data_IF_804817159849
#
_entry.id   IF_804817159849
#
_cell.length_a   1.000
_cell.length_b   1.000
_cell.length_c   1.000
_cell.angle_alpha   90.00
_cell.angle_beta   90.00
_cell.angle_gamma   90.00
#
_symmetry.space_group_name_H-M   'P 1'
#
loop_
_entity.id
_entity.type
_entity.pdbx_description
1 polymer ?
#
# COMPACT_ATOMS: atom_id res chain seq x y z
N UNK A 1 10.17 32.72 -58.07
CA UNK A 1 10.04 32.76 -57.47
C UNK A 1 9.70 32.15 -56.36
N UNK A 2 10.02 33.46 -55.39
CA UNK A 2 9.30 33.43 -53.21
C UNK A 2 7.72 32.03 -53.34
N UNK A 3 8.36 30.90 -52.59
CA UNK A 3 7.37 30.66 -52.02
C UNK A 3 7.43 30.37 -50.04
N UNK A 4 7.14 31.04 -49.55
CA UNK A 4 7.12 30.95 -48.30
C UNK A 4 5.72 30.67 -47.69
N UNK A 5 5.83 29.35 -46.79
CA UNK A 5 4.85 29.13 -46.40
C UNK A 5 4.88 28.48 -45.20
N UNK A 6 5.64 29.20 -43.80
CA UNK A 6 4.74 29.10 -42.80
C UNK A 6 4.27 27.79 -42.11
N UNK A 7 4.73 27.47 -40.66
CA UNK A 7 4.24 26.15 -40.07
C UNK A 7 3.08 26.10 -40.02
N UNK A 8 3.01 24.99 -39.60
CA UNK A 8 1.67 24.46 -38.70
C UNK A 8 2.22 24.32 -37.60
N UNK A 9 1.98 25.54 -36.56
CA UNK A 9 1.89 25.61 -35.22
C UNK A 9 0.42 24.58 -34.65
N UNK A 10 0.30 23.79 -34.68
CA UNK A 10 -0.38 23.05 -33.93
C UNK A 10 0.02 21.95 -32.56
N UNK A 11 -0.37 23.11 -31.43
CA UNK A 11 -0.15 22.39 -29.88
C UNK A 11 -0.06 21.26 -30.13
N UNK A 12 1.00 20.22 -29.40
CA UNK A 12 0.87 18.81 -28.86
C UNK A 12 0.81 19.22 -27.39
N UNK A 13 0.23 19.87 -26.99
CA UNK A 13 0.23 19.89 -25.03
C UNK A 13 -0.67 19.04 -25.14
N UNK A 14 -1.34 17.88 -25.36
CA UNK A 14 -2.57 17.20 -25.24
C UNK A 14 -2.33 15.54 -25.03
N UNK A 15 -1.10 14.82 -25.70
CA UNK A 15 -0.85 13.36 -25.52
C UNK A 15 -0.41 12.67 -24.21
N UNK A 16 0.66 13.85 -23.18
CA UNK A 16 1.20 13.30 -22.27
C UNK A 16 0.39 13.20 -21.11
N UNK A 17 -0.27 14.10 -20.44
CA UNK A 17 -1.05 13.90 -19.54
C UNK A 17 -1.87 12.41 -19.10
N UNK A 18 -2.73 11.97 -20.16
CA UNK A 18 -3.20 10.81 -19.75
C UNK A 18 -2.89 9.78 -19.31
N UNK A 19 -1.12 9.74 -19.88
CA UNK A 19 -0.34 8.68 -19.28
C UNK A 19 -0.29 8.62 -18.32
N UNK A 20 0.17 9.75 -17.20
CA UNK A 20 0.66 9.78 -16.24
C UNK A 20 -0.55 10.08 -15.14
N UNK A 21 -1.67 10.13 -15.74
CA UNK A 21 -3.08 9.42 -14.87
C UNK A 21 -3.55 8.39 -14.49
N UNK A 22 -3.50 7.22 -15.46
CA UNK A 22 -3.33 6.34 -15.55
C UNK A 22 -2.18 5.26 -15.06
N UNK A 23 -1.20 6.11 -14.96
CA UNK A 23 0.04 5.04 -14.11
C UNK A 23 0.17 5.86 -12.43
N UNK A 24 -0.53 7.20 -12.23
CA UNK A 24 -0.40 7.50 -10.69
C UNK A 24 -2.52 6.40 -10.07
N UNK A 25 -3.17 6.26 -11.19
CA UNK A 25 -4.22 5.40 -10.73
C UNK A 25 -4.00 3.62 -10.11
N UNK A 26 -2.77 3.36 -10.89
CA UNK A 26 -2.07 1.70 -10.59
C UNK A 26 -1.87 1.97 -9.54
N UNK A 27 -0.81 2.78 -9.34
CA UNK A 27 -0.17 2.99 -8.17
C UNK A 27 -0.98 2.74 -6.80
N UNK A 28 -2.21 4.03 -6.80
CA UNK A 28 -2.82 4.63 -5.71
C UNK A 28 -3.88 2.95 -5.58
N UNK A 29 -4.12 2.54 -6.67
CA UNK A 29 -4.52 0.82 -6.65
C UNK A 29 -3.87 0.36 -5.46
N UNK A 30 -2.74 -0.24 -6.13
CA UNK A 30 -1.54 -0.98 -5.28
C UNK A 30 -1.48 -0.01 -3.76
N UNK A 31 -1.16 1.15 -3.47
CA UNK A 31 -1.36 1.86 -2.42
C UNK A 31 -2.66 1.23 -1.81
N UNK A 32 -3.72 1.07 -1.96
CA UNK A 32 -4.85 1.07 -1.43
C UNK A 32 -4.90 -0.45 -1.07
N UNK A 33 -4.61 -1.29 -1.72
CA UNK A 33 -4.76 -2.86 -1.66
C UNK A 33 -3.62 -3.25 -0.27
N UNK A 34 -2.86 -2.72 -0.15
CA UNK A 34 -1.83 -2.64 0.76
C UNK A 34 -1.80 -2.14 2.13
N UNK A 35 -2.65 -1.23 2.11
CA UNK A 35 -3.63 -0.41 3.13
C UNK A 35 -4.53 -1.21 3.60
N UNK A 36 -5.42 -1.54 3.04
CA UNK A 36 -6.66 -3.08 3.48
C UNK A 36 -6.10 -3.94 4.16
N UNK A 37 -4.74 -4.29 3.39
CA UNK A 37 -4.25 -5.82 4.21
C UNK A 37 -3.47 -5.38 5.50
N UNK A 38 -2.66 -4.23 5.56
CA UNK A 38 -2.69 -3.52 6.92
C UNK A 38 -3.62 -3.65 7.79
N UNK A 39 -4.61 -2.77 7.54
CA UNK A 39 -5.55 -2.88 8.33
C UNK A 39 -6.37 -3.68 9.35
N UNK A 40 -6.95 -5.21 7.74
CA UNK A 40 -7.16 -6.03 8.31
C UNK A 40 -6.24 -6.89 9.23
N UNK A 41 -4.72 -7.01 9.15
CA UNK A 41 -3.68 -7.36 9.90
C UNK A 41 -4.05 -6.20 11.66
N UNK A 42 -4.16 -5.02 11.86
CA UNK A 42 -3.89 -4.11 12.48
C UNK A 42 -5.21 -4.50 13.62
N UNK A 43 -6.41 -5.16 12.76
CA UNK A 43 -7.69 -5.52 13.68
C UNK A 43 -7.49 -6.46 14.26
N UNK A 44 -7.52 -7.84 13.53
CA UNK A 44 -6.98 -9.06 13.92
C UNK A 44 -5.80 -9.15 15.05
N UNK A 45 -5.11 -7.73 15.09
CA UNK A 45 -3.82 -7.95 16.32
C UNK A 45 -4.56 -7.12 17.89
N UNK A 46 -5.18 -6.35 17.61
CA UNK A 46 -6.12 -5.96 18.81
C UNK A 46 -6.87 -6.49 19.15
N UNK A 47 -7.90 -7.35 17.91
CA UNK A 47 -8.75 -8.32 18.72
C UNK A 47 -8.00 -9.32 19.81
N UNK A 48 -6.88 -9.89 19.22
CA UNK A 48 -5.68 -10.70 20.17
C UNK A 48 -5.29 -9.90 21.42
N UNK A 49 -4.50 -8.93 21.20
CA UNK A 49 -4.29 -7.96 22.51
C UNK A 49 -5.35 -7.61 22.86
N UNK A 50 -6.67 -7.67 22.99
CA UNK A 50 -7.92 -7.62 23.86
C UNK A 50 -7.98 -9.00 24.52
N UNK A 51 -7.91 -10.25 23.85
CA UNK A 51 -7.84 -11.72 24.60
C UNK A 51 -6.71 -11.46 25.67
N UNK A 52 -5.94 -11.03 25.68
CA UNK A 52 -4.95 -11.47 26.09
C UNK A 52 -4.55 -10.40 27.27
N UNK A 53 -5.18 -9.62 27.43
CA UNK A 53 -5.56 -8.30 28.68
C UNK A 53 -6.60 -9.45 29.09
N UNK A 54 -7.76 -10.17 28.50
CA UNK A 54 -8.79 -10.60 29.29
C UNK A 54 -8.14 -12.16 29.95
N UNK A 55 -7.30 -12.46 29.49
CA UNK A 55 -7.12 -13.61 29.80
C UNK A 55 -5.81 -13.48 31.34
N UNK A 56 -5.04 -12.68 31.46
CA UNK A 56 -4.36 -12.01 32.24
C UNK A 56 -5.01 -11.48 33.45
N UNK A 57 -6.07 -11.04 32.90
CA UNK A 57 -7.28 -10.39 34.18
C UNK A 57 -8.05 -11.90 34.75
N UNK A 58 -8.35 -12.98 34.21
CA UNK A 58 -8.95 -14.37 34.43
C UNK A 58 -7.80 -15.13 35.18
N UNK A 59 -6.63 -15.07 35.22
CA UNK A 59 -5.76 -15.54 35.71
C UNK A 59 -5.49 -15.15 37.22
N UNK A 60 -5.38 -13.32 37.10
CA UNK A 60 -5.72 -13.10 38.44
C UNK A 60 -6.55 -13.25 39.33
N UNK A 61 -8.22 -13.58 38.98
CA UNK A 61 -9.05 -13.56 39.39
C UNK A 61 -9.42 -14.46 39.78
N UNK A 62 -9.18 -15.90 39.56
CA UNK A 62 -9.15 -17.37 39.70
C UNK A 62 -10.07 -17.68 39.25
N UNK A 63 -10.44 -17.39 37.97
CA UNK A 63 -11.73 -17.90 37.54
C UNK A 63 -11.90 -19.09 36.89
N UNK A 64 -12.87 -19.90 36.90
CA UNK A 64 -13.36 -21.47 36.41
C UNK A 64 -12.38 -21.71 34.94
N UNK A 65 -12.04 -22.84 35.61
CA UNK A 65 -11.03 -23.55 34.24
C UNK A 65 -11.24 -23.61 32.52
N UNK A 66 -12.50 -24.14 33.05
CA UNK A 66 -13.56 -23.79 31.69
C UNK A 66 -13.30 -22.87 30.70
N UNK A 67 -13.55 -21.38 31.43
CA UNK A 67 -13.40 -20.16 30.76
C UNK A 67 -11.91 -19.83 30.51
N UNK A 68 -11.08 -20.51 31.01
CA UNK A 68 -9.35 -19.91 30.85
C UNK A 68 -9.38 -20.92 29.99
N UNK A 69 -9.37 -21.95 29.98
CA UNK A 69 -9.09 -23.27 28.38
C UNK A 69 -9.90 -22.89 27.12
N UNK A 70 -11.50 -22.01 27.09
CA UNK A 70 -11.96 -21.41 26.09
C UNK A 70 -11.01 -19.80 26.02
N UNK A 71 -10.75 -19.44 26.29
CA UNK A 71 -10.02 -17.67 26.34
C UNK A 71 -8.64 -18.44 25.61
N UNK A 72 -8.06 -19.23 26.65
CA UNK A 72 -6.59 -19.60 25.51
C UNK A 72 -6.42 -20.07 24.43
N UNK A 73 -7.50 -21.29 23.73
CA UNK A 73 -7.78 -21.73 22.83
C UNK A 73 -8.01 -20.74 21.91
N UNK A 74 -9.03 -19.42 22.36
CA UNK A 74 -9.30 -17.88 21.40
C UNK A 74 -7.87 -17.54 21.18
N UNK A 75 -7.03 -16.92 22.10
CA UNK A 75 -6.08 -16.43 22.06
C UNK A 75 -4.75 -16.98 20.77
N UNK A 76 -4.59 -18.82 21.15
CA UNK A 76 -3.62 -19.00 19.89
C UNK A 76 -4.12 -19.33 18.63
N UNK A 77 -5.22 -19.53 18.37
CA UNK A 77 -6.46 -19.03 17.27
C UNK A 77 -5.94 -17.90 16.83
N UNK A 78 -6.06 -16.56 17.25
CA UNK A 78 -5.67 -15.20 16.94
C UNK A 78 -4.09 -15.24 16.90
N UNK A 79 -3.55 -15.84 17.63
CA UNK A 79 -1.93 -15.79 17.06
C UNK A 79 -1.76 -16.14 16.05
N UNK A 80 -2.21 -17.15 15.96
CA UNK A 80 -1.84 -17.96 14.48
C UNK A 80 -2.19 -17.03 13.21
N UNK A 81 -3.41 -17.12 13.82
CA UNK A 81 -4.09 -15.68 12.27
C UNK A 81 -2.73 -14.24 12.34
N UNK A 82 -2.64 -13.60 13.27
CA UNK A 82 -1.58 -12.48 13.35
C UNK A 82 0.07 -13.17 12.69
N UNK A 83 0.07 -14.17 13.36
CA UNK A 83 1.56 -14.26 12.43
C UNK A 83 1.24 -14.63 10.83
N UNK A 84 0.22 -15.27 10.90
CA UNK A 84 -0.28 -15.75 8.96
C UNK A 84 -0.29 -14.75 8.26
N UNK A 85 -1.17 -14.00 8.83
CA UNK A 85 -1.32 -12.49 8.35
C UNK A 85 -0.16 -11.67 7.95
N UNK A 86 1.10 -11.35 8.82
CA UNK A 86 2.33 -10.80 9.31
C UNK A 86 3.37 -11.23 7.85
N UNK A 87 2.61 -12.37 7.58
CA UNK A 87 3.78 -13.46 6.56
C UNK A 87 2.78 -12.88 5.18
N UNK A 88 1.92 -13.08 5.16
CA UNK A 88 0.78 -12.53 4.37
C UNK A 88 1.69 -11.35 3.59
N UNK A 89 1.38 -10.35 4.39
CA UNK A 89 1.67 -8.58 4.20
C UNK A 89 2.83 -8.53 4.18
N UNK A 90 4.29 -9.34 4.32
CA UNK A 90 5.63 -9.37 4.32
C UNK A 90 5.95 -10.36 2.89
N UNK A 91 4.98 -11.12 2.26
CA UNK A 91 4.86 -11.83 1.37
C UNK A 91 4.16 -10.88 0.06
N UNK A 92 3.42 -10.03 0.43
CA UNK A 92 2.88 -8.99 -0.28
C UNK A 92 3.87 -7.84 -0.70
N UNK A 93 4.53 -7.13 -0.01
CA UNK A 93 5.67 -6.26 0.29
C UNK A 93 7.01 -6.64 -0.58
N UNK A 94 7.57 -7.81 -0.13
CA UNK A 94 8.39 -8.67 -1.01
C UNK A 94 8.13 -9.18 -2.27
N UNK A 95 6.50 -9.54 -2.58
CA UNK A 95 6.25 -9.45 -3.88
C UNK A 95 6.17 -8.07 -4.51
N UNK A 96 5.87 -6.82 -3.77
CA UNK A 96 5.87 -5.63 -4.53
C UNK A 96 7.65 -5.28 -4.82
N UNK A 97 8.31 -5.80 -3.96
CA UNK A 97 9.76 -5.37 -3.42
C UNK A 97 10.48 -6.19 -4.82
N UNK A 98 10.05 -7.42 -5.11
CA UNK A 98 10.70 -8.74 -5.52
C UNK A 98 10.62 -9.20 -6.34
N UNK A 99 9.13 -9.15 -6.93
CA UNK A 99 8.54 -9.12 -8.06
C UNK A 99 8.90 -7.86 -8.33
N UNK A 100 10.09 -7.14 -8.99
CA UNK A 100 10.31 -6.36 -9.72
C UNK A 100 9.04 -5.76 -10.77
N UNK A 101 7.87 -6.01 -10.32
CA UNK A 101 6.43 -5.73 -11.46
C UNK A 101 7.22 -5.08 -12.71
N UNK A 102 7.76 -5.14 -13.99
CA UNK A 102 8.12 -3.88 -14.21
C UNK A 102 7.28 -3.27 -14.86
N UNK A 103 6.07 -3.25 -14.60
CA UNK A 103 4.84 -1.83 -14.56
C UNK A 103 5.09 -1.46 -13.54
N UNK A 104 5.63 -1.67 -11.96
CA UNK A 104 5.66 -0.59 -10.96
C UNK A 104 6.89 0.01 -11.42
N UNK A 105 8.07 -0.39 -11.50
CA UNK A 105 9.38 -0.12 -11.81
C UNK A 105 9.39 0.71 -13.23
N UNK A 106 8.59 0.40 -14.14
CA UNK A 106 8.67 1.60 -15.50
C UNK A 106 7.51 2.58 -15.05
N UNK A 107 6.84 2.68 -14.42
CA UNK A 107 5.94 3.61 -13.85
C UNK A 107 6.88 4.42 -12.95
N UNK A 108 7.37 4.06 -11.56
CA UNK A 108 8.27 5.29 -11.12
C UNK A 108 9.64 5.64 -11.79
N UNK A 109 9.94 4.94 -12.86
CA UNK A 109 11.16 5.41 -14.01
C UNK A 109 10.21 6.35 -14.78
N UNK A 110 9.58 6.08 -15.29
CA UNK A 110 8.43 7.07 -16.10
C UNK A 110 8.15 8.36 -15.45
N UNK A 111 7.95 8.29 -14.20
CA UNK A 111 7.64 9.51 -13.36
C UNK A 111 9.09 10.14 -13.38
N UNK A 112 9.66 9.59 -12.73
CA UNK A 112 11.70 10.00 -12.51
C UNK A 112 11.79 11.02 -13.85
N UNK A 113 11.49 10.30 -14.92
CA UNK A 113 12.28 10.94 -16.31
C UNK A 113 10.83 11.83 -17.04
N UNK A 114 9.62 12.21 -16.49
CA UNK A 114 8.47 13.33 -16.94
C UNK A 114 9.55 14.48 -16.43
N UNK A 115 9.21 15.13 -17.55
CA UNK A 115 9.64 16.61 -17.61
C UNK A 115 8.80 17.65 -16.79
N UNK A 116 7.78 17.33 -17.27
CA UNK A 116 6.87 17.99 -16.21
C UNK A 116 6.24 18.03 -14.83
N UNK A 117 6.70 16.42 -14.31
CA UNK A 117 6.50 16.14 -13.20
C UNK A 117 7.71 17.14 -12.29
N UNK A 118 8.74 16.97 -12.77
CA UNK A 118 10.42 17.36 -12.45
C UNK A 118 10.32 18.83 -12.14
N UNK A 119 9.67 19.39 -13.96
CA UNK A 119 9.35 20.83 -13.36
C UNK A 119 8.50 20.92 -12.22
N UNK A 120 7.67 20.66 -12.03
CA UNK A 120 6.58 20.70 -10.81
C UNK A 120 7.17 20.43 -9.24
N UNK A 121 7.77 19.37 -9.34
CA UNK A 121 9.10 19.53 -8.10
C UNK A 121 9.88 20.51 -7.89
N UNK A 122 10.62 20.79 -8.94
CA UNK A 122 11.33 22.28 -9.17
C UNK A 122 10.72 23.32 -8.68
N UNK A 123 9.35 23.79 -9.02
CA UNK A 123 8.78 24.77 -8.15
C UNK A 123 8.24 24.53 -6.79
N UNK A 124 7.93 23.97 -6.70
CA UNK A 124 7.74 23.34 -5.22
C UNK A 124 9.12 23.63 -4.18
N UNK A 125 10.32 22.93 -4.88
CA UNK A 125 11.73 23.70 -3.68
C UNK A 125 11.79 25.19 -3.72
N UNK A 126 11.58 25.75 -5.07
CA UNK A 126 12.02 26.92 -5.15
C UNK A 126 10.83 28.07 -4.10
N UNK A 127 9.67 27.18 -3.87
CA UNK A 127 8.99 28.49 -2.88
C UNK A 127 8.87 28.66 -1.23
#
# INVERSE_FOLDING_TARGET
>A
SVSSKLSPSRNLLGTNAGSHISTLDRLYFWESKLYDEAKASSAICRKYGGKCKKLRLHESRGVNQIDNDFTRAARERCQYHCILQDDRICSSVLYARHVQDPSIREMAEQIASDPVFNQMVEQLQKS
#
